data_IF_012419306519
#
_entry.id   IF_012419306519
#
_cell.length_a   1.000
_cell.length_b   1.000
_cell.length_c   1.000
_cell.angle_alpha   90.00
_cell.angle_beta   90.00
_cell.angle_gamma   90.00
#
_symmetry.space_group_name_H-M   'P 1'
#
loop_
_entity.id
_entity.type
_entity.pdbx_description
1 polymer ?
#
# COMPACT_ATOMS: atom_id res chain seq x y z
N UNK A 1 18.88 -37.28 -14.74
CA UNK A 1 19.08 -36.41 -14.51
C UNK A 1 18.59 -35.02 -13.34
N UNK A 2 19.31 -34.70 -12.15
CA UNK A 2 18.38 -34.09 -10.56
C UNK A 2 18.42 -32.90 -11.31
N UNK A 3 17.60 -32.00 -10.94
CA UNK A 3 17.09 -31.02 -11.04
C UNK A 3 17.62 -29.57 -9.85
N UNK A 4 18.96 -29.29 -9.78
CA UNK A 4 19.23 -28.13 -8.60
C UNK A 4 18.81 -26.83 -8.32
N UNK A 5 18.82 -26.66 -7.49
CA UNK A 5 18.49 -25.07 -7.23
C UNK A 5 19.12 -24.45 -7.57
N UNK A 6 19.09 -22.87 -8.44
CA UNK A 6 20.23 -22.07 -9.01
C UNK A 6 20.90 -21.05 -8.10
N UNK A 7 20.17 -21.08 -6.65
CA UNK A 7 20.60 -20.16 -5.70
C UNK A 7 21.50 -21.07 -4.58
N UNK A 8 21.32 -22.40 -4.42
CA UNK A 8 21.79 -22.67 -3.15
C UNK A 8 22.72 -24.28 -3.64
N UNK A 9 22.44 -24.39 -4.68
CA UNK A 9 22.51 -26.14 -5.43
C UNK A 9 22.61 -27.10 -4.43
N UNK A 10 21.72 -27.09 -4.32
CA UNK A 10 20.78 -28.10 -3.47
C UNK A 10 19.75 -28.90 -4.20
N UNK A 11 19.32 -29.62 -4.30
CA UNK A 11 18.44 -31.10 -5.14
C UNK A 11 17.08 -30.35 -5.14
N UNK A 12 16.52 -30.28 -6.03
CA UNK A 12 15.02 -29.99 -5.97
C UNK A 12 13.95 -31.32 -6.25
N UNK A 13 13.43 -31.38 -4.71
CA UNK A 13 12.78 -32.98 -4.74
C UNK A 13 11.13 -32.18 -4.96
N UNK A 14 9.98 -33.11 -5.23
CA UNK A 14 9.06 -32.40 -5.29
C UNK A 14 8.42 -31.95 -4.20
N UNK A 15 9.01 -32.22 -2.77
CA UNK A 15 8.75 -31.73 -1.45
C UNK A 15 9.17 -30.36 -1.04
N UNK A 16 10.42 -29.71 -1.77
CA UNK A 16 11.03 -28.42 -1.89
C UNK A 16 11.11 -27.76 -2.74
N UNK A 17 10.46 -27.88 -3.93
CA UNK A 17 10.12 -27.20 -5.03
C UNK A 17 9.08 -26.31 -5.35
N UNK A 18 9.78 -25.01 -5.30
CA UNK A 18 8.99 -23.56 -5.28
C UNK A 18 8.74 -23.43 -6.86
N UNK A 19 7.53 -23.05 -6.69
CA UNK A 19 6.83 -22.28 -8.21
C UNK A 19 7.33 -20.53 -7.66
N UNK A 20 8.34 -20.18 -8.39
CA UNK A 20 9.00 -19.01 -8.71
C UNK A 20 8.40 -18.34 -9.89
N UNK A 21 7.97 -16.78 -9.13
CA UNK A 21 7.69 -15.32 -10.60
C UNK A 21 9.04 -14.76 -10.81
N UNK A 22 8.78 -15.37 -12.07
CA UNK A 22 10.07 -14.73 -13.09
C UNK A 22 10.22 -13.17 -12.80
N UNK A 23 9.32 -12.48 -12.97
CA UNK A 23 8.59 -10.94 -11.98
C UNK A 23 8.16 -11.70 -11.20
N UNK A 24 8.79 -10.38 -9.97
CA UNK A 24 8.14 -10.61 -8.60
C UNK A 24 6.29 -10.05 -9.03
N UNK A 25 5.57 -10.87 -8.47
CA UNK A 25 3.94 -10.41 -8.52
C UNK A 25 3.99 -9.24 -8.07
N UNK A 26 4.64 -8.66 -6.96
CA UNK A 26 4.80 -7.32 -6.06
C UNK A 26 4.14 -5.96 -7.37
N UNK A 27 5.78 -6.80 -8.46
CA UNK A 27 5.30 -5.49 -9.38
C UNK A 27 4.76 -6.22 -10.78
N UNK A 28 3.29 -6.78 -10.91
CA UNK A 28 2.74 -7.42 -11.87
C UNK A 28 3.19 -8.83 -12.59
N UNK A 29 4.05 -8.91 -12.21
CA UNK A 29 4.52 -10.38 -13.09
C UNK A 29 3.68 -11.63 -12.71
N UNK A 30 3.18 -12.39 -13.71
CA UNK A 30 2.16 -13.08 -13.18
C UNK A 30 2.95 -14.96 -14.11
N UNK A 31 4.39 -14.93 -14.21
CA UNK A 31 4.53 -16.08 -15.15
C UNK A 31 5.37 -16.84 -14.22
N UNK A 32 5.61 -18.11 -14.14
CA UNK A 32 5.40 -19.05 -12.94
C UNK A 32 6.30 -19.63 -13.27
N UNK A 33 7.55 -20.43 -12.57
CA UNK A 33 8.85 -21.55 -12.71
C UNK A 33 8.54 -22.81 -11.84
N UNK A 34 8.93 -23.61 -12.52
CA UNK A 34 9.42 -24.60 -11.09
C UNK A 34 10.36 -25.87 -11.65
N UNK A 35 10.81 -26.13 -10.59
CA UNK A 35 11.90 -27.28 -10.94
C UNK A 35 13.58 -25.77 -11.04
N UNK A 36 13.20 -24.75 -10.47
CA UNK A 36 14.23 -23.42 -10.55
C UNK A 36 15.02 -23.25 -9.44
N UNK A 37 13.89 -22.66 -8.30
CA UNK A 37 14.56 -22.56 -7.03
C UNK A 37 14.16 -23.28 -6.09
N UNK A 38 14.63 -24.00 -4.98
CA UNK A 38 13.69 -24.84 -4.12
C UNK A 38 12.81 -23.79 -3.07
N UNK A 39 12.41 -24.02 -2.33
CA UNK A 39 10.91 -23.51 -1.32
C UNK A 39 11.86 -22.43 -0.15
N UNK A 40 12.93 -23.09 0.37
CA UNK A 40 14.03 -22.13 1.25
C UNK A 40 14.28 -20.92 0.67
N UNK A 41 15.01 -20.78 -0.77
CA UNK A 41 15.72 -19.71 -1.20
C UNK A 41 14.96 -18.86 -1.80
N UNK A 42 13.60 -19.21 -2.66
CA UNK A 42 12.53 -18.47 -2.55
C UNK A 42 11.68 -17.46 -1.58
N UNK A 43 11.49 -17.96 -0.78
CA UNK A 43 11.19 -17.50 0.76
C UNK A 43 12.25 -16.48 0.98
N UNK A 44 13.52 -17.00 0.96
CA UNK A 44 14.42 -15.87 1.93
C UNK A 44 14.50 -14.79 0.72
N UNK A 45 14.72 -15.02 -0.89
CA UNK A 45 14.74 -13.83 -1.69
C UNK A 45 13.33 -13.29 -1.43
N UNK A 46 12.07 -13.39 -1.49
CA UNK A 46 10.76 -12.90 -1.17
C UNK A 46 11.01 -12.02 -0.27
N UNK A 47 11.54 -12.05 0.95
CA UNK A 47 12.24 -11.30 2.10
C UNK A 47 13.18 -10.35 2.19
N UNK A 48 13.80 -10.29 0.96
CA UNK A 48 15.07 -9.69 1.10
C UNK A 48 15.44 -9.10 -0.08
N UNK A 49 15.90 -9.40 -1.45
CA UNK A 49 16.06 -8.52 -2.39
C UNK A 49 14.71 -8.19 -3.58
N UNK A 50 13.77 -9.12 -3.28
CA UNK A 50 12.51 -9.36 -3.91
C UNK A 50 12.08 -8.05 -2.95
N UNK A 51 11.53 -8.36 -2.22
CA UNK A 51 10.74 -7.07 -1.30
C UNK A 51 11.33 -5.94 -1.14
N UNK A 52 13.01 -5.52 -1.43
CA UNK A 52 13.55 -4.34 -1.54
C UNK A 52 12.96 -3.95 -2.89
N UNK A 53 13.09 -4.55 -4.21
CA UNK A 53 12.76 -4.09 -5.67
C UNK A 53 11.42 -3.86 -5.46
N UNK A 54 10.46 -4.49 -4.39
CA UNK A 54 8.72 -4.24 -4.50
C UNK A 54 8.51 -2.92 -3.88
N UNK A 55 9.28 -2.76 -2.61
CA UNK A 55 9.26 -1.85 -2.14
C UNK A 55 9.85 -0.62 -3.01
N UNK A 56 10.80 -0.60 -3.68
CA UNK A 56 10.97 0.85 -4.43
C UNK A 56 10.29 0.86 -5.63
N UNK A 57 9.63 -0.24 -6.12
CA UNK A 57 9.05 0.28 -7.47
C UNK A 57 7.08 0.17 -6.91
N UNK A 58 7.39 0.37 -5.37
CA UNK A 58 5.89 0.88 -5.30
C UNK A 58 4.89 2.01 -5.82
N UNK A 59 5.76 2.78 -5.67
CA UNK A 59 5.01 4.01 -6.21
C UNK A 59 4.89 3.81 -7.83
N UNK A 60 5.73 3.67 -8.85
CA UNK A 60 5.13 3.45 -9.85
C UNK A 60 4.00 2.18 -9.83
N UNK A 61 4.16 1.03 -9.56
CA UNK A 61 2.77 -0.33 -9.65
C UNK A 61 1.71 0.48 -9.17
N UNK A 62 1.51 1.05 -7.77
CA UNK A 62 0.49 1.84 -7.45
C UNK A 62 -0.05 2.86 -8.41
N UNK A 63 1.08 4.09 -9.28
CA UNK A 63 -0.02 4.99 -9.96
C UNK A 63 -0.29 4.56 -10.89
N UNK A 64 0.62 3.78 -11.62
CA UNK A 64 0.15 3.02 -13.12
C UNK A 64 -1.45 2.11 -12.49
N UNK A 65 -1.60 1.82 -11.84
CA UNK A 65 -2.43 0.84 -11.61
C UNK A 65 -2.52 -0.77 -12.02
N UNK A 66 -1.24 -0.76 -11.50
CA UNK A 66 -0.02 -2.62 -12.29
C UNK A 66 -1.54 -3.46 -11.36
N UNK A 67 -2.23 -4.37 -12.39
CA UNK A 67 -3.01 -5.61 -11.27
C UNK A 67 -2.26 -6.55 -11.35
N UNK A 68 -2.18 -6.95 -9.84
CA UNK A 68 -1.41 -8.28 -9.19
C UNK A 68 -2.17 -9.59 -9.19
N UNK A 69 -1.49 -10.38 -8.74
CA UNK A 69 -2.56 -11.59 -8.69
C UNK A 69 -2.93 -11.56 -7.32
N UNK A 70 -1.89 -11.34 -6.02
CA UNK A 70 -2.26 -11.28 -4.69
C UNK A 70 -2.74 -9.74 -4.89
N UNK A 71 -4.24 -9.89 -3.48
CA UNK A 71 -4.55 -8.83 -3.07
C UNK A 71 -4.43 -8.07 -1.92
N UNK A 72 -2.91 -7.34 -2.65
CA UNK A 72 -2.70 -6.99 -0.88
C UNK A 72 -2.92 -4.95 -1.50
N UNK A 73 -3.96 -4.46 -0.27
CA UNK A 73 -3.78 -3.36 -0.90
C UNK A 73 -2.51 -2.29 -0.48
N UNK A 74 -1.97 -1.39 -1.48
CA UNK A 74 -1.20 -0.76 -1.54
C UNK A 74 -1.07 0.53 -1.59
N UNK A 75 -0.18 1.70 -0.85
CA UNK A 75 -0.70 2.97 -0.95
C UNK A 75 0.17 3.86 -1.31
N UNK A 76 0.31 5.27 -1.80
CA UNK A 76 1.38 5.96 -2.12
C UNK A 76 1.39 7.08 -1.43
N UNK A 77 1.60 8.42 -0.75
CA UNK A 77 1.73 9.52 -0.76
C UNK A 77 1.99 10.16 -1.90
N UNK A 78 1.19 11.26 -2.19
CA UNK A 78 1.35 12.12 -3.30
C UNK A 78 0.77 13.39 -2.85
N UNK A 79 0.83 14.65 -3.72
CA UNK A 79 1.01 16.09 -3.43
C UNK A 79 0.29 16.27 -4.55
N UNK A 80 -0.87 17.29 -4.06
CA UNK A 80 -1.49 17.81 -5.46
C UNK A 80 -0.98 19.10 -5.67
N UNK A 81 -0.40 19.13 -7.32
CA UNK A 81 -0.41 20.30 -7.77
C UNK A 81 -0.76 21.40 -8.03
N UNK A 82 -2.29 21.39 -7.92
CA UNK A 82 -3.01 22.38 -8.04
C UNK A 82 -3.32 23.08 -6.77
N UNK A 83 -3.45 22.06 -5.51
CA UNK A 83 -3.72 22.94 -4.35
C UNK A 83 -2.61 22.92 -3.42
N UNK A 84 -1.63 21.89 -3.71
CA UNK A 84 -0.51 21.60 -2.60
C UNK A 84 -0.83 20.81 -1.81
N UNK A 85 -2.16 19.92 -1.58
CA UNK A 85 -2.49 19.27 -0.23
C UNK A 85 -1.65 17.60 -0.68
N UNK A 86 -1.58 17.46 0.62
CA UNK A 86 -1.13 15.69 0.75
C UNK A 86 -2.44 14.62 0.63
N UNK A 87 -2.48 13.87 -0.63
CA UNK A 87 -3.01 12.69 -0.55
C UNK A 87 -2.36 11.62 -0.81
N UNK A 88 -3.43 10.31 -0.37
CA UNK A 88 -2.99 8.89 -0.59
C UNK A 88 -3.68 8.41 -2.24
N UNK A 89 -2.92 7.86 -2.99
CA UNK A 89 -3.33 7.35 -3.74
C UNK A 89 -3.26 5.60 -3.67
N UNK A 90 -4.47 5.00 -3.52
CA UNK A 90 -4.50 3.88 -3.47
C UNK A 90 -4.20 2.54 -5.06
N UNK A 91 -3.84 1.70 -4.82
CA UNK A 91 -3.57 0.39 -6.02
C UNK A 91 -4.75 0.31 -7.02
N UNK A 92 -6.12 0.57 -6.31
CA UNK A 92 -6.98 0.69 -7.13
C UNK A 92 -7.55 2.20 -7.84
N UNK A 93 -6.58 2.93 -7.86
CA UNK A 93 -6.22 4.36 -8.39
C UNK A 93 -7.20 5.33 -7.65
N UNK A 94 -8.22 5.27 -6.90
CA UNK A 94 -8.39 6.10 -5.31
C UNK A 94 -7.52 6.88 -5.01
N UNK A 95 -8.17 8.11 -4.61
CA UNK A 95 -7.55 8.96 -4.17
C UNK A 95 -7.97 9.81 -3.01
N UNK A 96 -7.27 9.64 -1.64
CA UNK A 96 -7.76 9.70 -0.30
C UNK A 96 -7.06 11.29 0.22
N UNK A 97 -7.87 12.41 0.22
CA UNK A 97 -7.41 13.72 1.02
C UNK A 97 -6.62 13.58 2.46
N UNK A 98 -5.47 13.51 2.84
CA UNK A 98 -4.87 13.43 4.18
C UNK A 98 -4.97 14.34 4.95
N UNK A 99 -4.26 15.46 4.75
CA UNK A 99 -4.66 16.73 5.47
C UNK A 99 -5.62 17.04 6.21
N UNK A 100 -5.88 17.19 7.27
CA UNK A 100 -7.36 17.48 7.83
C UNK A 100 -6.97 19.35 8.26
N UNK A 101 -8.17 19.77 7.59
CA UNK A 101 -8.05 21.07 7.74
C UNK A 101 -9.35 21.74 8.95
N UNK A 102 -8.80 22.42 10.01
CA UNK A 102 -9.84 22.78 11.04
C UNK A 102 -9.35 24.22 10.84
N UNK A 103 -10.72 24.93 11.30
CA UNK A 103 -10.64 26.53 11.34
C UNK A 103 -12.00 26.67 12.67
N UNK A 104 -11.70 27.63 13.17
CA UNK A 104 -12.87 28.29 14.14
C UNK A 104 -12.90 29.44 14.22
N UNK A 105 -14.33 29.77 13.78
CA UNK A 105 -14.24 31.44 14.05
C UNK A 105 -15.70 32.08 14.47
N UNK A 106 -15.12 32.70 15.51
CA UNK A 106 -16.19 33.27 16.28
C UNK A 106 -16.60 34.19 16.27
N UNK A 107 -18.45 33.72 16.24
CA UNK A 107 -19.33 35.50 15.97
C UNK A 107 -20.13 35.82 16.82
N UNK A 108 -20.32 37.10 16.95
CA UNK A 108 -21.50 37.44 17.81
C UNK A 108 -22.60 36.24 17.92
N UNK A 109 -22.84 35.57 17.30
CA UNK A 109 -24.05 34.25 17.47
C UNK A 109 -23.97 32.60 17.71
N UNK A 110 -22.41 33.11 17.95
CA UNK A 110 -21.69 31.57 18.50
C UNK A 110 -20.69 31.19 17.56
N UNK A 111 -20.21 29.77 17.54
CA UNK A 111 -18.95 29.50 16.72
C UNK A 111 -19.79 28.75 15.40
N UNK A 112 -18.64 29.30 14.75
CA UNK A 112 -18.28 28.51 13.18
C UNK A 112 -17.45 27.47 13.03
N UNK A 113 -17.30 26.13 12.80
CA UNK A 113 -16.53 25.50 12.76
C UNK A 113 -16.39 25.17 10.99
N UNK A 114 -14.87 25.07 10.33
CA UNK A 114 -14.68 24.27 9.28
C UNK A 114 -13.89 23.26 9.69
N UNK A 115 -14.12 22.19 8.41
CA UNK A 115 -13.18 21.34 8.69
C UNK A 115 -13.01 20.40 7.48
N UNK A 116 -11.64 19.77 7.11
CA UNK A 116 -12.06 18.80 6.17
C UNK A 116 -11.26 17.96 6.32
N UNK A 117 -11.36 16.40 5.77
CA UNK A 117 -11.46 15.06 6.32
C UNK A 117 -11.11 13.59 5.43
N UNK A 118 -10.62 13.18 5.25
CA UNK A 118 -9.76 12.26 3.98
C UNK A 118 -11.38 11.29 3.96
N UNK A 119 -12.25 11.01 4.91
CA UNK A 119 -13.29 10.14 4.67
C UNK A 119 -14.28 10.16 5.69
N UNK A 120 -15.63 10.24 5.61
CA UNK A 120 -16.59 9.92 5.85
C UNK A 120 -16.43 9.50 7.58
N UNK A 121 -16.42 8.44 7.44
CA UNK A 121 -15.80 8.07 8.87
C UNK A 121 -14.94 8.69 9.93
N UNK A 122 -13.99 9.28 9.24
CA UNK A 122 -13.02 9.86 9.98
C UNK A 122 -14.28 11.60 10.48
N UNK A 123 -14.62 11.95 9.51
CA UNK A 123 -16.05 13.13 9.44
C UNK A 123 -16.99 12.83 10.84
N UNK A 124 -17.31 11.89 10.61
CA UNK A 124 -18.31 11.19 11.83
C UNK A 124 -17.97 11.37 13.75
N UNK A 125 -16.07 10.63 13.34
CA UNK A 125 -15.71 10.87 14.35
C UNK A 125 -15.37 11.91 15.00
N UNK A 126 -14.70 12.82 14.29
CA UNK A 126 -14.45 13.91 14.66
C UNK A 126 -15.92 15.55 15.05
N UNK A 127 -16.99 14.79 14.93
CA UNK A 127 -18.48 15.68 14.99
C UNK A 127 -18.61 15.43 15.95
N UNK A 128 -17.96 13.70 16.56
CA UNK A 128 -18.60 13.20 17.72
C UNK A 128 -17.76 14.48 18.40
N UNK A 129 -16.45 14.13 18.51
CA UNK A 129 -15.50 15.15 19.30
C UNK A 129 -15.77 16.23 19.68
N UNK A 130 -15.96 17.09 18.16
CA UNK A 130 -16.30 18.66 18.79
C UNK A 130 -17.79 18.60 19.68
N UNK A 131 -18.37 17.72 19.19
CA UNK A 131 -19.67 18.10 20.30
C UNK A 131 -19.46 17.38 21.82
N UNK A 132 -18.59 16.51 21.92
CA UNK A 132 -18.09 16.41 23.13
C UNK A 132 -17.66 17.74 23.59
N UNK A 133 -16.67 18.51 22.80
CA UNK A 133 -15.42 19.66 23.40
C UNK A 133 -16.88 20.72 23.50
N UNK A 134 -18.17 21.22 22.82
CA UNK A 134 -18.84 22.18 23.02
C UNK A 134 -19.67 21.98 24.47
N UNK A 135 -20.15 20.56 24.28
CA UNK A 135 -21.52 20.18 25.23
C UNK A 135 -20.46 20.59 26.67
N UNK A 136 -18.82 20.42 26.93
CA UNK A 136 -18.66 21.07 28.29
C UNK A 136 -17.90 22.43 28.29
N UNK A 137 -18.12 22.96 27.24
CA UNK A 137 -17.41 24.46 27.19
C UNK A 137 -19.04 25.40 27.58
#
# INVERSE_FOLDING_TARGET
>A
MGTFCFLCGDEITPENDSKEHIIPNAIGGRKKVSGFICRECNNRTGQTWDKSLADDLTFFTTTLGVKRERKTKLSVPVIGKTDGRRYILDSDCNVHLVDTEYSEKITPSGKNIHFSVGNEKLARTKIKELKKKISYS
#
